data_IF_409042938557
#
_entry.id   IF_409042938557
#
_cell.length_a   1.000
_cell.length_b   1.000
_cell.length_c   1.000
_cell.angle_alpha   90.00
_cell.angle_beta   90.00
_cell.angle_gamma   90.00
#
_symmetry.space_group_name_H-M   'P 1'
#
loop_
_entity.id
_entity.type
_entity.pdbx_description
1 polymer ?
#
# COMPACT_ATOMS: atom_id res chain seq x y z
N UNK A 1 27.70 35.16 41.07
CA UNK A 1 27.53 35.07 39.35
C UNK A 1 27.14 33.67 38.85
N UNK A 2 25.63 34.21 38.65
CA UNK A 2 24.85 33.34 38.02
C UNK A 2 24.80 32.64 36.65
N UNK A 3 25.21 31.60 36.46
CA UNK A 3 24.99 31.18 34.95
C UNK A 3 24.39 30.49 34.51
N UNK A 4 23.55 31.18 33.37
CA UNK A 4 22.79 31.20 32.61
C UNK A 4 23.05 29.51 31.82
N UNK A 5 23.12 28.75 32.06
CA UNK A 5 22.77 27.39 30.84
C UNK A 5 21.64 27.63 29.83
N UNK A 6 21.91 28.19 28.58
CA UNK A 6 21.47 27.92 27.40
C UNK A 6 20.39 26.86 27.27
N UNK A 7 19.17 26.60 27.33
CA UNK A 7 18.76 25.89 27.10
C UNK A 7 18.75 25.40 25.57
N UNK A 8 19.31 24.40 25.17
CA UNK A 8 19.87 24.24 23.82
C UNK A 8 18.31 23.56 23.59
N UNK A 9 17.80 23.96 22.00
CA UNK A 9 16.48 23.35 21.58
C UNK A 9 16.78 22.17 21.16
N UNK A 10 16.11 21.31 21.78
CA UNK A 10 15.91 19.94 21.71
C UNK A 10 15.18 19.36 20.21
N UNK A 11 16.43 18.80 19.41
CA UNK A 11 16.30 18.71 18.02
C UNK A 11 15.16 17.33 17.68
N UNK A 12 13.81 17.75 18.14
CA UNK A 12 12.88 16.92 17.77
C UNK A 12 13.40 16.38 16.22
N UNK A 13 13.39 14.70 16.40
CA UNK A 13 13.57 14.23 15.25
C UNK A 13 12.11 14.31 14.00
N UNK A 14 12.32 15.29 13.10
CA UNK A 14 11.76 15.41 12.45
C UNK A 14 11.32 13.97 11.34
N UNK A 15 11.74 13.12 11.29
CA UNK A 15 11.68 11.64 10.74
C UNK A 15 10.15 11.47 10.50
N UNK A 16 10.02 11.35 11.86
CA UNK A 16 8.25 10.66 12.55
C UNK A 16 7.30 11.15 12.04
N UNK A 17 6.68 10.48 11.13
CA UNK A 17 4.78 11.45 11.18
C UNK A 17 4.15 11.05 12.40
N UNK A 18 3.82 11.94 12.82
CA UNK A 18 2.49 12.14 13.94
C UNK A 18 1.43 11.03 13.65
N UNK A 19 1.00 10.25 14.68
CA UNK A 19 0.22 9.29 14.57
C UNK A 19 -1.42 10.16 13.98
N UNK A 20 -1.59 11.12 14.83
CA UNK A 20 -2.80 12.18 14.05
C UNK A 20 -3.16 12.17 12.40
N UNK A 21 -1.69 13.11 12.16
CA UNK A 21 -1.44 12.61 10.34
C UNK A 21 -1.59 11.81 9.68
N UNK A 22 -0.89 10.36 10.43
CA UNK A 22 -1.07 9.25 9.63
C UNK A 22 -2.59 9.08 9.37
N UNK A 23 -3.27 9.30 10.62
CA UNK A 23 -4.89 9.14 10.15
C UNK A 23 -5.73 9.90 9.42
N UNK A 24 -5.16 11.10 8.97
CA UNK A 24 -5.76 12.26 8.70
C UNK A 24 -5.66 11.93 7.33
N UNK A 25 -4.42 11.20 6.78
CA UNK A 25 -4.08 10.75 5.27
C UNK A 25 -4.58 9.28 4.98
N UNK A 26 -4.89 8.52 6.11
CA UNK A 26 -5.12 7.26 5.73
C UNK A 26 -7.20 7.18 5.56
N UNK A 27 -7.60 8.58 6.49
CA UNK A 27 -9.19 9.07 5.94
C UNK A 27 -9.46 9.88 5.03
N UNK A 28 -8.54 10.57 4.53
CA UNK A 28 -8.55 10.93 2.92
C UNK A 28 -8.32 9.89 1.93
N UNK A 29 -7.27 8.86 1.81
CA UNK A 29 -7.16 7.30 0.93
C UNK A 29 -8.40 7.39 1.11
N UNK A 30 -9.44 6.68 2.08
CA UNK A 30 -10.36 5.76 2.10
C UNK A 30 -11.49 6.55 1.50
N UNK A 31 -11.57 8.17 1.61
CA UNK A 31 -13.05 8.30 1.27
C UNK A 31 -12.47 9.65 -0.17
N UNK A 32 -11.61 9.42 -0.59
CA UNK A 32 -10.98 10.50 -1.40
C UNK A 32 -10.02 9.99 -2.98
N UNK A 33 -9.57 8.88 -2.51
CA UNK A 33 -8.72 7.93 -3.27
C UNK A 33 -9.47 7.07 -3.69
N UNK A 34 -9.33 5.67 -3.03
CA UNK A 34 -9.72 4.73 -2.72
C UNK A 34 -10.96 4.17 -3.65
N UNK A 35 -11.97 5.19 -3.54
CA UNK A 35 -13.50 4.89 -4.48
C UNK A 35 -13.20 4.96 -6.23
N UNK A 36 -11.89 5.65 -6.91
CA UNK A 36 -11.55 5.97 -8.06
C UNK A 36 -10.29 4.90 -8.25
N UNK A 37 -10.03 3.87 -7.22
CA UNK A 37 -8.77 3.27 -7.71
C UNK A 37 -9.70 1.75 -7.37
N UNK A 38 -10.97 1.76 -6.87
CA UNK A 38 -12.10 0.28 -6.61
C UNK A 38 -12.78 0.21 -8.13
N UNK A 39 -12.68 1.38 -8.94
CA UNK A 39 -13.67 1.34 -10.03
C UNK A 39 -13.46 -0.31 -10.66
N UNK A 40 -14.69 -0.63 -10.58
CA UNK A 40 -15.06 -1.87 -11.05
C UNK A 40 -14.29 -3.33 -10.48
N UNK A 41 -13.69 -2.89 -8.92
CA UNK A 41 -13.16 -3.55 -7.77
C UNK A 41 -14.82 -4.50 -6.94
N UNK A 42 -15.74 -5.45 -7.30
CA UNK A 42 -16.39 -5.08 -6.33
C UNK A 42 -16.48 -5.26 -4.55
N UNK A 43 -15.46 -5.64 -4.23
CA UNK A 43 -14.97 -6.02 -3.08
C UNK A 43 -14.26 -5.22 -2.43
N UNK A 44 -13.82 -3.91 -3.19
CA UNK A 44 -12.66 -3.02 -3.07
C UNK A 44 -11.96 -3.12 -2.24
N UNK A 45 -11.31 -4.15 -2.87
CA UNK A 45 -9.94 -4.36 -1.99
C UNK A 45 -8.74 -3.36 -1.77
N UNK A 46 -8.95 -2.01 -2.73
CA UNK A 46 -7.88 -1.11 -2.43
C UNK A 46 -8.15 -0.06 -1.37
N UNK A 47 -9.59 0.01 -1.36
CA UNK A 47 -10.28 0.89 -0.09
C UNK A 47 -10.33 -0.39 1.19
N UNK A 48 -10.45 -1.27 1.49
CA UNK A 48 -10.59 -2.02 2.54
C UNK A 48 -9.53 -3.29 2.94
N UNK A 49 -8.99 -3.42 2.13
CA UNK A 49 -7.92 -4.68 2.17
C UNK A 49 -6.46 -3.80 2.76
N UNK A 50 -6.23 -3.54 1.45
CA UNK A 50 -4.96 -2.27 1.12
C UNK A 50 -4.52 -1.66 2.16
N UNK A 51 -5.07 -0.44 3.14
CA UNK A 51 -5.11 -0.45 4.11
C UNK A 51 -4.04 -1.11 5.80
N UNK A 52 -4.99 -2.29 5.64
CA UNK A 52 -4.81 -3.41 6.61
C UNK A 52 -3.24 -3.62 6.65
N UNK A 53 -3.43 -4.35 5.38
CA UNK A 53 -1.49 -4.52 4.34
C UNK A 53 -0.57 -3.73 5.17
N UNK A 54 -0.79 -2.41 4.59
CA UNK A 54 -0.22 -1.23 4.92
C UNK A 54 0.23 -0.98 6.10
N UNK A 55 -0.66 -1.34 6.83
CA UNK A 55 -0.49 -1.50 8.70
C UNK A 55 0.75 -2.04 9.32
N UNK A 56 0.80 -3.35 8.38
CA UNK A 56 1.81 -4.31 8.55
C UNK A 56 2.92 -4.27 7.97
N UNK A 57 2.82 -3.50 6.86
CA UNK A 57 4.04 -3.34 5.97
C UNK A 57 4.35 -1.28 6.00
N UNK A 58 5.48 -1.46 6.65
CA UNK A 58 6.04 -0.02 6.52
C UNK A 58 6.28 0.82 5.18
N UNK A 59 6.51 -0.33 4.09
CA UNK A 59 6.72 0.08 2.74
C UNK A 59 5.53 0.95 2.46
N UNK A 60 4.64 -0.39 2.41
CA UNK A 60 3.01 0.03 1.84
C UNK A 60 2.22 1.21 2.35
N UNK A 61 2.57 1.59 3.73
CA UNK A 61 2.23 2.37 4.59
C UNK A 61 2.44 4.25 3.74
N UNK A 62 3.66 3.96 4.17
CA UNK A 62 4.08 5.59 3.41
C UNK A 62 4.20 5.38 1.60
N UNK A 63 3.68 4.16 1.17
CA UNK A 63 3.35 4.43 -0.06
C UNK A 63 1.86 4.99 0.10
N UNK A 64 1.14 4.97 0.53
CA UNK A 64 -0.89 5.01 0.49
C UNK A 64 -0.40 6.60 1.25
N UNK A 65 0.44 6.70 2.03
CA UNK A 65 0.39 8.24 2.85
C UNK A 65 1.19 8.94 1.59
N UNK A 66 1.90 8.82 0.99
CA UNK A 66 2.24 9.46 -0.48
C UNK A 66 1.34 9.78 -1.28
N UNK A 67 0.82 8.76 -1.72
CA UNK A 67 -0.54 8.32 -2.80
C UNK A 67 -1.57 9.77 -2.33
N UNK A 68 -2.24 9.70 -1.26
CA UNK A 68 -3.36 10.55 -0.35
C UNK A 68 -2.60 11.68 -0.62
N UNK A 69 -0.94 12.45 -0.19
CA UNK A 69 -0.71 13.90 -0.08
C UNK A 69 -0.96 13.75 -1.49
N UNK A 70 -0.40 13.09 -2.01
CA UNK A 70 0.29 13.68 -3.67
C UNK A 70 -1.51 14.17 -4.43
N UNK A 71 -2.58 13.08 -3.86
CA UNK A 71 -4.03 13.18 -4.92
C UNK A 71 -4.36 14.84 -4.26
N UNK A 72 -4.38 14.85 -2.45
CA UNK A 72 -4.46 16.30 -2.33
C UNK A 72 -4.16 17.57 -2.65
N UNK A 73 -2.73 17.14 -2.67
CA UNK A 73 -1.98 18.72 -3.82
C UNK A 73 -2.37 18.46 -4.99
N UNK A 74 -2.69 17.93 -5.87
CA UNK A 74 -3.17 18.21 -6.99
C UNK A 74 -4.49 18.67 -6.56
N UNK A 75 -5.70 17.73 -5.93
CA UNK A 75 -7.03 18.82 -5.51
C UNK A 75 -6.81 20.22 -5.19
N UNK A 76 -6.35 20.12 -4.07
CA UNK A 76 -6.39 21.70 -4.28
C UNK A 76 -5.37 23.15 -4.58
N UNK A 77 -4.36 22.56 -5.24
CA UNK A 77 -3.61 23.93 -6.21
C UNK A 77 -2.87 24.52 -5.88
N UNK A 78 -2.57 24.22 -4.50
CA UNK A 78 -1.63 25.38 -4.53
C UNK A 78 -0.01 24.68 -4.06
N UNK A 79 0.57 25.17 -4.75
CA UNK A 79 2.13 24.30 -4.59
C UNK A 79 2.76 24.47 -3.10
N UNK A 80 2.53 25.59 -2.20
CA UNK A 80 4.04 25.68 -1.66
C UNK A 80 4.41 25.03 -0.28
N UNK A 81 3.25 24.07 -0.09
CA UNK A 81 2.96 23.25 1.37
C UNK A 81 2.92 21.74 1.18
N UNK A 82 2.98 21.52 -0.18
CA UNK A 82 2.19 20.41 -0.47
C UNK A 82 3.42 19.45 -1.57
N UNK A 83 4.26 19.95 -2.28
CA UNK A 83 5.16 19.19 -2.58
C UNK A 83 5.95 17.98 -1.88
N UNK A 84 6.34 19.02 -0.43
CA UNK A 84 7.09 18.15 0.44
C UNK A 84 6.75 16.96 1.24
N UNK A 85 5.49 16.81 1.26
CA UNK A 85 5.13 15.59 2.07
C UNK A 85 4.58 14.89 1.57
N UNK A 86 4.41 14.52 0.24
CA UNK A 86 4.17 13.54 -0.67
C UNK A 86 5.56 12.65 -1.29
N UNK A 87 6.30 13.61 -1.59
CA UNK A 87 7.98 13.42 -1.98
C UNK A 87 8.44 12.80 -0.84
N UNK A 88 8.84 13.44 0.91
CA UNK A 88 8.20 12.52 1.51
C UNK A 88 8.55 11.06 2.53
N UNK A 89 6.90 11.14 1.41
CA UNK A 89 6.66 9.92 1.78
C UNK A 89 6.89 8.59 0.82
N UNK A 90 6.78 9.02 -0.06
CA UNK A 90 7.53 8.65 -1.34
C UNK A 90 9.07 7.73 -0.88
N UNK A 91 9.45 8.71 -0.68
CA UNK A 91 11.02 8.18 -0.29
C UNK A 91 11.13 7.12 1.03
N UNK A 92 10.61 7.64 2.24
CA UNK A 92 10.42 6.92 3.04
C UNK A 92 9.34 5.41 2.71
N UNK A 93 8.80 5.00 1.96
CA UNK A 93 8.22 3.93 1.20
C UNK A 93 9.20 3.39 0.59
N UNK A 94 10.15 4.08 -0.46
CA UNK A 94 11.30 3.42 -1.48
C UNK A 94 12.31 2.68 -0.33
N UNK A 95 13.14 3.46 0.69
CA UNK A 95 14.00 3.82 1.41
C UNK A 95 13.89 2.71 2.65
N UNK A 96 12.78 3.30 3.14
CA UNK A 96 12.56 3.15 4.97
C UNK A 96 12.78 4.32 5.47
N UNK A 97 12.47 4.44 6.90
CA UNK A 97 13.26 5.66 8.04
C UNK A 97 15.05 4.67 8.36
N UNK A 98 15.26 6.02 8.85
CA UNK A 98 17.15 5.55 9.25
C UNK A 98 16.84 4.18 10.29
N UNK A 99 15.87 3.72 10.73
CA UNK A 99 15.51 2.82 11.94
C UNK A 99 15.13 1.70 11.42
N UNK A 100 14.78 1.58 9.97
CA UNK A 100 14.12 0.54 9.35
C UNK A 100 15.37 -0.27 8.42
N UNK A 101 16.56 0.51 8.24
CA UNK A 101 17.39 -0.17 7.69
C UNK A 101 18.10 -1.80 7.81
N UNK A 102 17.29 -2.21 9.23
CA UNK A 102 17.96 -3.44 9.90
C UNK A 102 17.06 -5.03 9.31
N UNK A 103 16.23 -4.64 8.27
CA UNK A 103 15.19 -5.41 8.22
C UNK A 103 15.48 -5.51 6.78
N UNK A 104 16.44 -6.91 5.75
CA UNK A 104 15.80 -6.71 4.33
C UNK A 104 14.73 -6.69 3.91
N UNK A 105 14.14 -5.88 3.89
CA UNK A 105 12.87 -4.85 2.98
C UNK A 105 12.64 -5.27 1.96
N UNK A 106 12.16 -6.72 1.43
CA UNK A 106 11.78 -6.79 -0.43
C UNK A 106 11.11 -5.80 -0.50
N UNK A 107 10.91 -4.91 -1.62
CA UNK A 107 10.05 -4.00 -2.07
C UNK A 107 9.07 -4.79 -2.40
N UNK A 108 7.60 -4.62 -1.41
CA UNK A 108 6.56 -5.32 -1.48
C UNK A 108 5.61 -4.61 -2.67
N UNK A 109 4.82 -6.18 -3.32
CA UNK A 109 4.19 -5.52 -4.35
C UNK A 109 3.35 -4.70 -4.54
N UNK A 110 3.03 -4.43 -3.35
CA UNK A 110 1.88 -3.39 -2.54
C UNK A 110 2.04 -1.63 -3.05
N UNK A 111 3.33 -1.63 -2.06
CA UNK A 111 4.11 -0.38 -2.11
C UNK A 111 4.67 -0.35 -3.72
N UNK A 112 5.16 -0.92 -4.40
CA UNK A 112 5.36 -0.94 -5.96
C UNK A 112 4.63 -0.05 -6.12
N UNK A 113 3.56 -0.96 -6.56
CA UNK A 113 2.06 -0.74 -7.14
C UNK A 113 1.56 0.84 -7.00
N UNK A 114 1.74 0.79 -5.68
CA UNK A 114 1.34 2.29 -5.02
C UNK A 114 2.11 3.79 -5.60
N UNK A 115 3.36 3.19 -5.61
CA UNK A 115 4.31 4.16 -5.65
C UNK A 115 4.29 4.53 -7.08
N UNK A 116 3.93 3.38 -7.95
CA UNK A 116 3.53 3.69 -9.43
C UNK A 116 2.60 4.74 -10.08
N UNK A 117 1.53 4.42 -8.91
CA UNK A 117 0.07 5.14 -9.44
C UNK A 117 0.41 6.41 -8.40
N UNK A 118 1.66 7.08 -7.55
CA UNK A 118 2.13 8.21 -7.51
C UNK A 118 2.70 8.87 -8.52
N UNK A 119 3.64 7.76 -9.31
CA UNK A 119 4.39 8.80 -10.31
C UNK A 119 3.53 9.02 -11.30
N UNK A 120 2.60 8.21 -11.75
CA UNK A 120 1.48 8.57 -12.85
C UNK A 120 0.87 9.74 -12.59
N UNK A 121 0.16 9.46 -11.17
CA UNK A 121 -0.79 10.69 -11.05
C UNK A 121 -0.36 11.97 -11.17
N UNK A 122 1.21 12.21 -10.55
CA UNK A 122 2.15 12.96 -10.53
C UNK A 122 2.68 13.88 -12.06
N UNK A 123 2.34 13.25 -13.78
CA UNK A 123 2.76 13.60 -14.81
C UNK A 123 2.05 13.24 -15.45
N UNK A 124 2.18 14.42 -16.65
CA UNK A 124 1.52 14.51 -17.67
C UNK A 124 0.88 13.03 -18.51
N UNK A 125 -0.19 12.32 -18.68
CA UNK A 125 -0.57 11.18 -19.53
C UNK A 125 0.79 10.86 -20.68
N UNK A 126 1.68 11.85 -21.25
CA UNK A 126 2.24 11.32 -22.43
C UNK A 126 3.97 10.82 -21.56
N UNK A 127 3.84 10.37 -20.13
CA UNK A 127 4.74 10.33 -19.77
C UNK A 127 4.41 8.76 -18.95
N UNK A 128 3.41 8.65 -18.94
CA UNK A 128 2.96 7.43 -17.89
C UNK A 128 3.02 5.87 -19.22
N UNK A 129 3.36 5.98 -20.30
CA UNK A 129 3.48 3.99 -21.13
C UNK A 129 4.85 4.16 -20.83
N UNK A 130 6.25 4.61 -20.83
CA UNK A 130 7.91 4.75 -20.51
C UNK A 130 7.86 4.05 -18.81
N UNK A 131 7.03 5.09 -18.33
CA UNK A 131 6.35 4.56 -16.28
C UNK A 131 5.85 3.19 -16.52
N UNK A 132 5.07 2.68 -16.80
CA UNK A 132 4.17 1.17 -16.78
C UNK A 132 5.26 0.09 -17.23
N UNK A 133 5.73 0.93 -18.67
CA UNK A 133 7.43 -0.26 -19.32
C UNK A 133 8.29 -0.85 -18.38
N UNK A 134 8.14 0.14 -17.25
CA UNK A 134 9.54 -0.08 -16.17
C UNK A 134 9.16 -1.00 -15.06
N UNK A 135 7.67 -1.01 -14.79
CA UNK A 135 6.97 -1.85 -13.69
C UNK A 135 6.61 -3.27 -14.14
N UNK A 136 5.78 -3.42 -15.56
CA UNK A 136 5.26 -4.50 -15.94
C UNK A 136 6.01 -5.27 -16.48
N UNK A 137 7.25 -5.03 -16.91
CA UNK A 137 8.79 -5.61 -16.89
C UNK A 137 9.45 -6.06 -16.29
N UNK A 138 9.45 -5.46 -14.97
CA UNK A 138 9.99 -6.03 -13.80
C UNK A 138 10.01 -7.47 -13.56
N UNK A 139 10.68 -8.02 -12.76
CA UNK A 139 11.57 -9.43 -12.78
C UNK A 139 10.41 -10.64 -12.00
N UNK A 140 9.36 -9.69 -11.28
CA UNK A 140 7.79 -10.54 -11.68
C UNK A 140 6.68 -10.35 -12.82
N UNK A 141 6.38 -10.93 -13.49
CA UNK A 141 5.16 -10.26 -14.58
C UNK A 141 4.43 -10.10 -13.83
N UNK A 142 3.63 -8.77 -14.15
CA UNK A 142 2.18 -8.57 -13.66
C UNK A 142 1.08 -9.21 -13.82
N UNK A 143 1.45 -10.29 -15.34
CA UNK A 143 0.22 -10.65 -15.54
C UNK A 143 0.27 -12.11 -14.36
N UNK A 144 1.33 -12.15 -13.47
CA UNK A 144 0.98 -13.52 -13.16
C UNK A 144 -0.25 -13.33 -11.79
N UNK A 145 -0.45 -12.36 -11.68
CA UNK A 145 -1.51 -11.80 -10.54
C UNK A 145 -2.94 -11.63 -10.63
N UNK A 146 -3.27 -11.67 -12.34
CA UNK A 146 -3.96 -10.97 -13.49
C UNK A 146 -5.29 -12.47 -12.47
N UNK A 147 -4.92 -13.45 -12.40
CA UNK A 147 -5.64 -14.70 -12.13
C UNK A 147 -5.72 -15.03 -10.62
N UNK A 148 -5.34 -14.64 -9.71
CA UNK A 148 -5.26 -14.66 -8.13
C UNK A 148 -6.31 -13.85 -7.37
N UNK A 149 -6.83 -14.56 -6.80
CA UNK A 149 -7.89 -13.38 -6.24
C UNK A 149 -7.22 -12.56 -4.86
N UNK A 150 -8.05 -11.87 -4.30
CA UNK A 150 -7.84 -10.36 -3.64
C UNK A 150 -6.85 -9.56 -4.28
N UNK A 151 -6.13 -8.82 -3.06
CA UNK A 151 -5.68 -7.41 -3.45
C UNK A 151 -4.76 -7.13 -4.49
N UNK A 152 -3.70 -8.91 -4.80
CA UNK A 152 -2.53 -8.66 -5.87
C UNK A 152 -3.41 -8.46 -6.91
N UNK A 153 -4.51 -9.40 -7.34
CA UNK A 153 -5.01 -9.05 -8.83
C UNK A 153 -5.92 -7.45 -9.34
N UNK A 154 -6.39 -7.12 -8.21
CA UNK A 154 -7.04 -6.07 -8.15
C UNK A 154 -6.08 -4.82 -8.10
N UNK A 155 -5.17 -4.77 -7.51
CA UNK A 155 -3.80 -3.93 -8.08
C UNK A 155 -3.45 -3.62 -9.41
N UNK A 156 -3.12 -5.20 -10.07
CA UNK A 156 -3.05 -5.73 -11.62
C UNK A 156 -4.19 -4.64 -11.87
N UNK A 157 -5.29 -5.51 -11.95
CA UNK A 157 -6.60 -4.65 -12.87
C UNK A 157 -6.54 -2.99 -12.88
N UNK A 158 -6.50 -2.60 -11.52
CA UNK A 158 -6.07 -0.88 -11.32
C UNK A 158 -4.95 -0.51 -12.68
N UNK A 159 -3.84 -1.06 -12.12
CA UNK A 159 -2.30 -0.64 -12.81
C UNK A 159 -2.91 -1.09 -14.40
N UNK A 160 -3.76 -1.71 -15.00
CA UNK A 160 -4.04 -2.57 -16.46
C UNK A 160 -5.08 -1.50 -16.91
N UNK A 161 -5.94 -0.44 -16.03
CA UNK A 161 -7.08 0.45 -16.69
C UNK A 161 -6.09 2.14 -17.10
N UNK A 162 -4.69 1.78 -15.59
CA UNK A 162 -3.56 3.19 -16.26
C UNK A 162 -3.37 3.12 -17.81
N UNK A 163 -2.60 1.74 -17.90
CA UNK A 163 -1.94 1.31 -19.19
C UNK A 163 -2.76 1.43 -20.57
N UNK A 164 -3.97 1.04 -20.20
CA UNK A 164 -5.09 1.27 -21.33
C UNK A 164 -5.00 2.31 -21.62
N UNK A 165 -5.65 3.28 -20.32
CA UNK A 165 -5.84 4.90 -20.48
C UNK A 165 -4.98 5.25 -21.52
N UNK A 166 -3.53 5.35 -21.02
CA UNK A 166 -2.48 6.25 -21.68
C UNK A 166 -2.28 5.94 -23.01
N UNK A 167 -2.17 4.42 -23.29
CA UNK A 167 -2.14 3.49 -24.81
C UNK A 167 -3.17 4.46 -25.77
N UNK A 168 -4.80 4.78 -25.14
CA UNK A 168 -6.02 5.17 -25.68
C UNK A 168 -5.45 7.01 -26.18
N UNK A 169 -5.21 7.89 -25.24
CA UNK A 169 -4.43 9.06 -25.04
C UNK A 169 -3.30 9.34 -25.68
N UNK A 170 -2.14 8.51 -25.77
CA UNK A 170 -1.16 8.50 -26.64
C UNK A 170 -0.77 7.90 -27.82
N UNK A 171 -2.35 7.20 -28.76
CA UNK A 171 -2.13 6.51 -29.47
C UNK A 171 -1.23 5.61 -29.85
N UNK A 172 -1.36 4.58 -28.68
CA UNK A 172 0.28 3.47 -28.51
C UNK A 172 -0.59 1.96 -28.58
N UNK A 173 0.19 1.25 -28.43
CA UNK A 173 -0.19 0.47 -27.76
C UNK A 173 0.34 0.23 -26.26
N UNK A 174 -0.31 -0.95 -25.87
CA UNK A 174 -0.43 -0.93 -24.08
C UNK A 174 1.23 -1.77 -24.07
N UNK A 175 1.34 -1.75 -22.81
CA UNK A 175 2.68 -2.20 -22.22
C UNK A 175 2.47 -3.75 -21.93
N UNK A 176 1.18 -3.74 -21.53
CA UNK A 176 0.52 -5.08 -21.07
C UNK A 176 0.34 -6.06 -22.31
N UNK A 177 0.72 -6.86 -22.20
CA UNK A 177 0.70 -8.06 -23.19
C UNK A 177 -0.39 -8.95 -23.27
N UNK A 178 -1.44 -8.46 -24.02
CA UNK A 178 -2.42 -9.57 -23.91
C UNK A 178 -2.55 -10.78 -24.13
N UNK A 179 -1.40 -11.11 -25.26
CA UNK A 179 -1.38 -12.42 -25.41
C UNK A 179 -1.14 -13.41 -24.83
N UNK A 180 -0.27 -13.14 -23.70
CA UNK A 180 0.67 -13.83 -22.61
C UNK A 180 -0.66 -13.66 -21.48
N UNK A 181 -1.69 -12.34 -21.36
CA UNK A 181 -2.74 -12.83 -20.44
C UNK A 181 -3.85 -13.72 -20.71
N UNK A 182 -4.05 -14.27 -21.90
CA UNK A 182 -4.78 -14.67 -22.76
C UNK A 182 -4.65 -16.30 -22.79
N UNK A 183 -3.54 -16.29 -23.31
CA UNK A 183 -2.44 -17.48 -22.90
C UNK A 183 -2.43 -18.35 -21.58
N UNK A 184 -2.68 -17.53 -20.51
CA UNK A 184 -2.17 -18.12 -19.22
C UNK A 184 -3.25 -18.70 -18.44
N UNK A 185 -4.72 -18.29 -18.97
CA UNK A 185 -6.15 -18.49 -18.50
C UNK A 185 -6.36 -20.05 -19.36
N UNK A 186 -5.72 -20.35 -19.92
CA UNK A 186 -5.84 -21.21 -20.92
C UNK A 186 -4.77 -22.64 -20.36
N UNK A 187 -4.01 -22.29 -19.43
CA UNK A 187 -3.07 -23.24 -18.56
C UNK A 187 -4.02 -24.42 -18.19
N UNK A 188 -3.63 -25.60 -17.68
CA UNK A 188 -4.68 -26.75 -16.92
C UNK A 188 -3.93 -26.31 -15.66
N UNK A 189 -4.61 -26.21 -14.73
CA UNK A 189 -3.99 -25.66 -13.20
C UNK A 189 -2.99 -26.59 -12.97
N UNK A 190 -2.77 -27.75 -12.96
CA UNK A 190 -1.52 -28.46 -12.96
C UNK A 190 -0.07 -27.86 -13.39
N UNK A 191 0.48 -27.03 -14.16
CA UNK A 191 1.42 -26.36 -14.76
C UNK A 191 1.77 -24.95 -14.19
N UNK A 192 1.13 -24.60 -13.79
CA UNK A 192 1.36 -23.17 -12.67
C UNK A 192 1.52 -23.28 -11.30
N UNK A 193 1.50 -24.18 -11.00
CA UNK A 193 1.97 -24.62 -9.98
C UNK A 193 3.83 -24.99 -9.20
N UNK A 194 4.28 -25.47 -10.41
CA UNK A 194 6.11 -24.97 -11.49
C UNK A 194 6.18 -23.48 -10.39
N UNK A 195 5.66 -22.83 -10.49
CA UNK A 195 6.37 -21.64 -10.32
C UNK A 195 6.05 -20.88 -8.48
N UNK A 196 4.93 -21.87 -8.53
CA UNK A 196 4.63 -21.60 -6.79
C UNK A 196 6.20 -22.79 -5.48
N UNK A 197 6.91 -22.72 -5.71
CA UNK A 197 8.58 -23.15 -4.79
C UNK A 197 9.02 -21.97 -4.27
N UNK A 198 8.28 -21.02 -4.27
CA UNK A 198 8.85 -20.11 -2.88
C UNK A 198 7.57 -19.81 -2.24
N UNK A 199 7.98 -20.34 -0.93
CA UNK A 199 6.54 -20.84 -0.30
C UNK A 199 6.03 -19.66 0.72
N UNK A 200 4.88 -19.36 0.63
CA UNK A 200 4.20 -18.82 1.43
C UNK A 200 3.13 -20.35 2.09
N UNK A 201 3.65 -20.22 3.58
CA UNK A 201 2.73 -21.32 4.11
C UNK A 201 1.68 -20.58 4.60
N UNK A 202 0.28 -20.86 3.36
CA UNK A 202 -1.39 -20.31 3.49
C UNK A 202 -2.03 -21.09 4.84
N UNK A 203 -1.36 -22.14 5.05
CA UNK A 203 -2.77 -23.16 5.56
C UNK A 203 -2.32 -22.97 7.22
N UNK A 204 -3.27 -22.15 7.63
CA UNK A 204 -3.65 -21.68 8.95
C UNK A 204 -5.57 -21.81 8.91
N UNK A 205 -5.73 -23.19 8.91
CA UNK A 205 -7.20 -23.30 9.69
C UNK A 205 -8.30 -22.77 10.21
N UNK A 206 -9.19 -21.97 10.10
CA UNK A 206 -10.04 -21.50 10.56
C UNK A 206 -10.68 -21.85 11.62
N UNK A 207 -10.46 -23.58 12.15
CA UNK A 207 -11.20 -24.15 13.25
C UNK A 207 -10.73 -24.50 14.40
N UNK A 208 -9.57 -24.17 14.44
CA UNK A 208 -9.05 -24.19 16.53
C UNK A 208 -8.73 -22.97 16.82
N UNK A 209 -10.26 -22.53 17.26
CA UNK A 209 -10.12 -21.96 18.93
C UNK A 209 -11.77 -22.26 19.98
N UNK A 210 -11.13 -23.55 20.56
CA UNK A 210 -11.36 -23.46 21.82
C UNK A 210 -9.96 -24.06 23.26
N UNK A 211 -10.19 -23.35 24.27
CA UNK A 211 -9.84 -24.07 25.56
C UNK A 211 -8.13 -23.98 25.46
N UNK A 212 -7.25 -23.76 25.84
CA UNK A 212 -7.24 -23.73 27.81
C UNK A 212 -6.06 -22.64 28.08
N UNK A 213 -5.80 -21.97 28.62
CA UNK A 213 -4.44 -21.80 29.67
C UNK A 213 -6.01 -20.50 30.92
N UNK A 214 -6.22 -20.75 32.14
CA UNK A 214 -6.25 -20.17 32.98
C UNK A 214 -5.57 -19.33 33.93
N UNK A 215 -5.77 -17.71 34.16
CA UNK A 215 -5.02 -17.43 34.96
C UNK A 215 -6.73 -16.02 35.61
N UNK A 216 -6.40 -16.63 36.73
CA UNK A 216 -7.43 -16.33 37.60
C UNK A 216 -7.31 -14.73 38.12
N UNK A 217 -8.77 -13.81 38.04
CA UNK A 217 -9.18 -12.70 38.37
C UNK A 217 -10.08 -12.93 39.25
N UNK A 218 -10.33 -13.29 40.83
CA UNK A 218 -11.11 -13.34 41.36
C UNK A 218 -12.03 -12.11 41.68
N UNK A 219 -13.51 -11.81 40.95
CA UNK A 219 -14.19 -10.92 41.49
C UNK A 219 -14.53 -10.68 42.67
N UNK A 220 -14.22 -10.19 43.63
CA UNK A 220 -15.47 -9.83 45.10
C UNK A 220 -16.78 -9.53 44.91
N UNK A 221 -17.66 -10.54 45.19
CA UNK A 221 -19.14 -10.58 45.51
C UNK A 221 -19.10 -8.74 47.15
N UNK A 222 -19.71 -8.00 46.58
CA UNK A 222 -20.50 -7.28 47.75
C UNK A 222 -21.77 -7.68 48.45
N UNK A 223 -21.68 -7.89 49.35
CA UNK A 223 -22.69 -8.44 50.47
C UNK A 223 -23.89 -7.40 50.88
N UNK A 224 -24.95 -7.18 49.99
CA UNK A 224 -25.82 -6.62 50.23
C UNK A 224 -26.87 -7.18 51.95
N UNK A 225 -26.66 -6.61 52.82
CA UNK A 225 -27.45 -7.23 54.27
C UNK A 225 -28.70 -6.36 54.14
N UNK A 226 -29.51 -6.78 53.88
CA UNK A 226 -30.88 -6.40 54.77
C UNK A 226 -32.07 -7.59 54.97
N UNK A 227 -32.74 -7.32 56.01
CA UNK A 227 -33.75 -7.74 57.24
C UNK A 227 -33.38 -9.00 57.12
#
# INVERSE_FOLDING_TARGET
MTSNALAQPSTASTDEITEERGLELLRYYRYHVAPWLDMLDLDHHLGLYLPTVGAESPSAIYALYALSARHRELACGVPDMAQFESERFYNMSKWGTKAMYATDASDALEARMIRLIVDLISTPFSSWTPRLGQTVNSSTPLHAYAHKPGLAASLFWCIFRFDLAAALVNETHMTTDLDTLITLDRLPDGVLGVFENVGFDDNVDPACVDRTNGTNYRRGTPTVEDS
#
